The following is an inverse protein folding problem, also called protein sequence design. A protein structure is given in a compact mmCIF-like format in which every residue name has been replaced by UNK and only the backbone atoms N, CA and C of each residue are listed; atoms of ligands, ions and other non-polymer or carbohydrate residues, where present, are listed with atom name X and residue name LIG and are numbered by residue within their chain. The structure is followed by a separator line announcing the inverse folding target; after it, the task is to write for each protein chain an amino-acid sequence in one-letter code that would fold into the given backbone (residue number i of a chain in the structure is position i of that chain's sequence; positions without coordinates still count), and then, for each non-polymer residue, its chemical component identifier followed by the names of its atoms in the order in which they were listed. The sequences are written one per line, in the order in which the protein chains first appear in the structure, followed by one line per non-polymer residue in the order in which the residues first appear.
data_IF_785811797025
#
_entry.id   IF_785811797025
#
_cell.length_a   1.000
_cell.length_b   1.000
_cell.length_c   1.000
_cell.angle_alpha   90.00
_cell.angle_beta   90.00
_cell.angle_gamma   90.00
#
_symmetry.space_group_name_H-M   'P 1'
#
loop_
_entity.id
_entity.type
_entity.pdbx_description
1 polymer ?
#
# COMPACT_ATOMS: atom_id res chain seq x y z
N UNK A 1 -13.33 -9.49 -9.19
CA UNK A 1 -11.75 -9.53 -8.46
C UNK A 1 -11.47 -8.44 -7.45
N UNK A 2 -11.00 -9.46 -6.69
CA UNK A 2 -10.34 -8.53 -4.68
C UNK A 2 -9.31 -7.92 -5.08
N UNK A 3 -9.23 -6.70 -4.97
CA UNK A 3 -7.40 -5.96 -5.17
C UNK A 3 -7.05 -5.34 -4.01
N UNK A 4 -6.15 -5.69 -3.39
CA UNK A 4 -5.57 -4.66 -2.40
C UNK A 4 -4.46 -3.32 -3.00
N UNK A 5 -5.26 -2.01 -2.82
CA UNK A 5 -4.50 -0.81 -3.68
C UNK A 5 -3.45 -0.77 -2.16
N UNK A 6 -2.13 -0.09 -2.59
CA UNK A 6 -1.49 0.57 -1.65
C UNK A 6 -1.03 2.10 -1.57
N UNK A 7 -1.21 3.11 -1.32
CA UNK A 7 -0.61 4.27 -1.13
C UNK A 7 0.61 4.94 -0.72
N UNK A 8 1.42 5.37 -1.25
CA UNK A 8 2.69 5.86 0.05
C UNK A 8 3.13 7.05 -0.38
N UNK A 9 2.46 8.12 -1.55
CA UNK A 9 3.07 8.78 -2.36
C UNK A 9 3.73 10.11 -1.46
N UNK A 10 3.26 10.30 -0.03
CA UNK A 10 3.83 11.54 0.20
C UNK A 10 3.51 11.80 1.60
N UNK A 11 2.34 11.44 2.51
CA UNK A 11 2.93 11.80 3.80
C UNK A 11 1.46 10.90 4.38
N UNK A 12 1.18 9.94 3.60
CA UNK A 12 -0.04 9.19 4.06
C UNK A 12 0.05 7.66 3.77
N UNK A 13 0.20 6.35 4.48
CA UNK A 13 0.33 5.59 3.93
C UNK A 13 -0.93 4.50 4.00
N UNK A 14 -1.69 4.07 2.84
CA UNK A 14 -3.20 3.83 3.13
C UNK A 14 -3.26 2.53 2.20
N UNK A 15 -4.01 1.61 2.54
CA UNK A 15 -4.55 0.60 1.95
C UNK A 15 -5.91 0.44 2.06
N UNK A 16 -6.20 -0.33 1.15
CA UNK A 16 -8.05 -0.87 0.56
C UNK A 16 -7.64 -1.93 0.18
N UNK A 17 -9.02 -3.10 -0.03
CA UNK A 17 -9.34 -3.89 -0.74
C UNK A 17 -11.03 -3.32 -1.19
N UNK A 18 -10.32 -3.37 -2.68
CA UNK A 18 -11.65 -3.15 -3.56
C UNK A 18 -12.10 -4.01 -4.42
N UNK A 19 -13.41 -4.44 -3.87
CA UNK A 19 -13.85 -5.91 -5.21
C UNK A 19 -14.78 -5.33 -6.35
N UNK A 20 -14.50 -6.11 -7.50
CA UNK A 20 -14.97 -5.74 -8.57
C UNK A 20 -14.91 -3.86 -9.34
N UNK A 21 -13.67 -3.60 -8.67
CA UNK A 21 -13.86 -1.50 -8.70
C UNK A 21 -14.83 -1.04 -8.26
N UNK A 22 -15.61 -1.55 -7.65
CA UNK A 22 -16.59 -0.82 -7.06
C UNK A 22 -17.21 -0.66 -5.66
N UNK A 23 -16.66 -1.85 -4.93
CA UNK A 23 -17.26 -2.50 -3.58
C UNK A 23 -15.78 -2.24 -2.44
N UNK A 24 -15.97 -1.08 -2.00
CA UNK A 24 -14.99 -1.02 -0.63
C UNK A 24 -14.59 -1.43 0.03
N UNK A 25 -14.42 -3.09 0.29
CA UNK A 25 -14.21 -3.73 1.62
C UNK A 25 -13.53 -3.23 2.86
N UNK A 26 -12.62 -2.25 2.54
CA UNK A 26 -11.99 -1.86 3.94
C UNK A 26 -11.06 -0.17 3.35
N UNK A 27 -10.47 0.09 4.15
CA UNK A 27 -9.94 1.67 3.84
C UNK A 27 -9.21 2.02 4.69
N UNK A 28 -7.78 1.69 5.13
CA UNK A 28 -7.01 2.60 5.98
C UNK A 28 -6.16 3.26 5.75
N UNK A 29 -6.18 4.34 6.80
CA UNK A 29 -5.35 5.55 6.67
C UNK A 29 -4.13 5.70 7.90
N UNK A 30 -3.07 5.32 7.67
CA UNK A 30 -1.99 6.20 8.59
C UNK A 30 -1.63 7.98 8.16
N UNK A 31 -1.46 8.68 9.29
CA UNK A 31 -1.39 10.39 8.69
C UNK A 31 -0.12 10.45 8.94
N UNK A 32 0.97 11.06 8.32
CA UNK A 32 2.06 11.81 8.95
C UNK A 32 2.19 13.23 9.27
N UNK A 33 0.42 13.49 9.09
CA UNK A 33 0.11 15.40 9.15
C UNK A 33 0.88 16.23 10.10
N UNK A 34 0.73 15.34 11.26
CA UNK A 34 0.87 16.56 12.59
C UNK A 34 2.53 16.18 12.75
N UNK A 35 3.28 15.37 12.52
CA UNK A 35 4.92 15.33 12.52
C UNK A 35 5.26 16.21 11.55
N UNK A 36 4.81 16.60 10.28
CA UNK A 36 5.48 16.73 9.27
C UNK A 36 5.20 18.76 9.69
N UNK A 37 3.80 18.58 10.35
CA UNK A 37 3.28 20.04 10.36
C UNK A 37 4.82 20.76 11.69
N UNK A 38 5.55 20.28 12.80
CA UNK A 38 6.57 20.52 13.35
C UNK A 38 7.95 21.23 12.18
N UNK A 39 7.92 20.43 11.09
CA UNK A 39 8.83 21.18 10.54
C UNK A 39 8.21 22.30 8.95
N UNK A 40 7.17 22.88 9.59
CA UNK A 40 6.92 23.54 8.40
C UNK A 40 6.61 23.01 6.93
N UNK A 41 6.45 21.30 7.03
CA UNK A 41 6.16 20.68 5.72
C UNK A 41 6.69 19.46 5.52
N UNK A 42 6.47 18.67 4.61
CA UNK A 42 7.54 17.51 4.56
C UNK A 42 8.24 16.83 4.38
N UNK A 43 9.00 16.45 4.96
CA UNK A 43 9.88 15.95 5.18
C UNK A 43 10.54 14.76 4.56
N UNK A 44 10.86 14.48 3.18
CA UNK A 44 10.92 13.45 1.98
C UNK A 44 11.54 11.89 3.19
N UNK A 45 12.72 12.28 3.83
CA UNK A 45 13.61 11.20 4.70
C UNK A 45 12.83 10.63 5.19
N UNK A 46 11.80 11.62 5.84
CA UNK A 46 11.03 11.63 7.33
C UNK A 46 9.25 10.46 6.75
N UNK A 47 9.30 11.08 5.61
CA UNK A 47 7.89 10.58 5.15
C UNK A 47 8.31 9.18 4.97
N UNK A 48 9.45 8.66 3.83
CA UNK A 48 10.12 7.55 3.71
C UNK A 48 10.21 6.48 4.97
N UNK A 49 11.11 7.12 5.83
CA UNK A 49 11.04 6.20 7.41
C UNK A 49 9.37 5.74 7.94
N UNK A 50 8.59 6.73 7.50
CA UNK A 50 7.50 6.35 8.50
C UNK A 50 6.63 5.63 7.73
N UNK A 51 6.61 5.56 6.04
CA UNK A 51 6.03 4.23 5.44
C UNK A 51 6.32 3.03 6.11
N UNK A 52 7.80 3.06 5.88
CA UNK A 52 8.38 1.81 5.58
C UNK A 52 7.83 1.31 7.39
N UNK A 53 8.02 2.14 8.28
CA UNK A 53 7.17 1.50 9.79
C UNK A 53 5.85 1.13 9.80
N UNK A 54 4.97 1.99 8.97
CA UNK A 54 3.66 1.79 9.03
C UNK A 54 2.91 0.33 7.99
N UNK A 55 3.69 0.31 6.82
CA UNK A 55 2.96 -0.16 5.62
C UNK A 55 2.59 -1.89 5.80
N UNK A 56 3.37 -2.63 6.89
CA UNK A 56 2.79 -3.81 7.08
C UNK A 56 1.47 -3.24 8.30
N UNK A 57 1.64 -2.88 9.14
CA UNK A 57 0.63 -2.38 9.44
C UNK A 57 -0.78 -2.13 9.42
N UNK A 58 -0.71 -1.41 8.33
CA UNK A 58 -1.85 -0.84 7.68
C UNK A 58 -2.49 -1.70 6.44
N UNK A 59 -1.35 -2.30 5.89
CA UNK A 59 -1.57 -3.41 4.90
C UNK A 59 -2.46 -4.93 6.11
N UNK A 60 -1.95 -4.85 6.96
CA UNK A 60 -2.72 -5.84 7.68
C UNK A 60 -3.91 -5.76 8.18
N UNK A 61 -4.10 -4.57 8.45
CA UNK A 61 -5.60 -4.39 8.82
C UNK A 61 -6.82 -3.84 7.83
N UNK A 62 -6.38 -3.64 7.13
CA UNK A 62 -7.28 -3.41 5.73
C UNK A 62 -7.63 -4.86 5.17
N UNK A 63 -6.67 -5.87 5.34
CA UNK A 63 -6.78 -7.51 5.27
C UNK A 63 -7.94 -7.49 6.06
N UNK A 64 -7.38 -7.42 7.71
CA UNK A 64 -8.73 -7.88 8.72
C UNK A 64 -9.95 -7.23 8.35
N UNK A 65 -10.05 -5.76 8.32
CA UNK A 65 -11.29 -5.40 7.89
C UNK A 65 -12.27 -5.85 6.87
N UNK A 66 -11.49 -6.34 5.59
CA UNK A 66 -12.14 -6.61 4.49
C UNK A 66 -12.50 -8.77 4.71
N UNK A 67 -12.12 -8.73 6.22
CA UNK A 67 -12.06 -10.27 6.45
C UNK A 67 -11.83 -11.02 5.49
N UNK A 68 -10.50 -10.73 4.78
CA UNK A 68 -9.30 -11.84 3.82
C UNK A 68 -7.95 -12.20 4.52
N UNK A 69 -7.37 -13.16 3.90
CA UNK A 69 -6.39 -13.33 3.76
C UNK A 69 -5.42 -12.87 2.59
N UNK A 70 -4.36 -12.50 2.86
CA UNK A 70 -3.16 -11.94 1.65
C UNK A 70 -3.59 -13.41 0.75
N UNK A 71 -3.82 -14.07 0.95
CA UNK A 71 -4.27 -15.54 -0.43
C UNK A 71 -5.56 -15.35 -0.70
N UNK A 72 -6.60 -14.55 0.02
CA UNK A 72 -7.58 -14.26 -1.45
C UNK A 72 -7.45 -12.99 -1.98
N UNK A 73 -6.42 -12.64 -2.15
CA UNK A 73 -6.39 -11.15 -2.97
C UNK A 73 -5.43 -11.44 -4.37
N UNK A 74 -6.80 -10.85 -5.26
CA UNK A 74 -6.76 -11.54 -6.57
C UNK A 74 -5.08 -10.29 -7.48
N UNK A 75 -5.15 -9.32 -7.26
CA UNK A 75 -4.14 -8.67 -7.19
C UNK A 75 -3.54 -7.78 -6.62
N UNK A 76 -2.54 -6.88 -6.52
CA UNK A 76 -2.31 -5.57 -5.82
C UNK A 76 -1.89 -4.27 -6.78
N UNK A 77 -2.79 -3.58 -6.47
CA UNK A 77 -2.28 -2.07 -7.05
C UNK A 77 -1.69 -1.19 -6.46
N UNK A 78 -0.65 -0.19 -6.65
CA UNK A 78 0.07 0.64 -6.05
C UNK A 78 0.58 1.72 -6.71
N UNK A 79 0.23 2.63 -5.90
CA UNK A 79 0.66 4.00 -6.51
C UNK A 79 2.49 4.70 -6.96
N UNK A 80 2.78 4.96 -8.03
CA UNK A 80 4.26 4.65 -8.72
C UNK A 80 4.55 5.96 -9.05
N UNK A 81 3.64 6.97 -9.69
CA UNK A 81 3.74 8.30 -9.79
C UNK A 81 2.14 9.15 -9.66
N UNK A 82 2.25 10.30 -9.27
CA UNK A 82 3.40 11.37 -9.00
C UNK A 82 3.33 11.60 -7.14
N UNK A 83 4.51 11.97 -6.80
CA UNK A 83 5.26 11.93 -5.38
C UNK A 83 6.45 11.91 -4.86
N UNK A 84 6.49 11.95 -3.73
CA UNK A 84 7.84 11.59 -3.31
C UNK A 84 9.14 10.51 -3.62
N UNK A 85 9.66 10.75 -4.10
CA UNK A 85 10.36 8.76 -4.79
C UNK A 85 10.73 8.05 -3.49
N UNK A 86 11.17 8.53 -2.57
CA UNK A 86 11.79 7.49 -1.10
C UNK A 86 10.34 7.07 -0.64
N UNK A 87 9.19 7.82 -0.60
CA UNK A 87 8.22 7.19 0.18
C UNK A 87 7.43 6.52 -1.17
N UNK A 88 7.26 6.81 -2.80
CA UNK A 88 6.72 5.75 -3.58
C UNK A 88 7.51 4.85 -3.24
N UNK A 89 8.98 4.18 -3.50
CA UNK A 89 9.54 3.26 -3.23
C UNK A 89 9.50 2.32 -2.33
N UNK A 90 8.70 3.04 -1.33
CA UNK A 90 8.29 2.08 -0.04
C UNK A 90 6.74 0.84 -0.58
N UNK A 91 6.27 1.63 -1.03
CA UNK A 91 4.80 0.94 -1.47
C UNK A 91 5.05 0.35 -2.62
N UNK A 92 5.78 0.66 -3.73
CA UNK A 92 5.98 -0.21 -4.79
C UNK A 92 6.92 -1.53 -4.33
N UNK A 93 8.26 -1.53 -3.69
CA UNK A 93 8.85 -2.47 -3.21
C UNK A 93 7.84 -3.63 -2.42
N UNK A 94 7.06 -3.42 -1.33
CA UNK A 94 6.26 -3.75 -0.25
C UNK A 94 5.30 -4.40 -1.60
N UNK A 95 5.01 -4.39 -2.69
CA UNK A 95 4.30 -4.12 -3.37
C UNK A 95 4.47 -5.86 -4.23
N UNK A 96 5.66 -5.40 -4.69
CA UNK A 96 6.28 -6.10 -5.43
C UNK A 96 6.98 -7.62 -4.84
N UNK A 97 7.55 -7.40 -3.53
CA UNK A 97 7.59 -8.23 -2.55
C UNK A 97 6.11 -9.43 -2.49
N UNK A 98 4.92 -8.58 -2.43
CA UNK A 98 3.40 -9.30 -2.01
C UNK A 98 3.63 -10.27 -3.17
N UNK A 99 3.77 -9.48 -4.21
CA UNK A 99 3.30 -10.39 -5.96
C UNK A 99 4.42 -11.25 -5.78
N UNK A 100 5.46 -11.37 -5.92
CA UNK A 100 6.29 -12.38 -5.38
C UNK A 100 6.21 -13.93 -4.44
N UNK A 101 5.25 -12.79 -3.50
CA UNK A 101 5.28 -14.32 -2.26
C UNK A 101 3.77 -15.07 -2.94
N UNK A 102 2.78 -14.68 -3.73
CA UNK A 102 1.95 -15.24 -4.47
C UNK A 102 2.27 -15.82 -5.74
N UNK A 103 3.33 -15.64 -6.55
CA UNK A 103 3.60 -15.90 -7.55
C UNK A 103 3.31 -17.99 -8.28
N UNK A 104 3.74 -18.33 -6.76
CA UNK A 104 2.88 -19.45 -7.36
C UNK A 104 1.59 -20.56 -7.17
N UNK A 105 0.45 -19.47 -6.58
CA UNK A 105 -0.80 -19.68 -6.84
C UNK A 105 -1.08 -19.03 -8.23
N UNK A 106 -0.61 -18.28 -8.82
CA UNK A 106 -1.01 -17.18 -10.21
C UNK A 106 -0.11 -17.37 -11.41
N UNK A 107 -0.30 -16.62 -12.53
CA UNK A 107 0.41 -16.97 -13.13
C UNK A 107 1.31 -15.51 -13.28
N UNK A 108 2.39 -15.30 -13.05
CA UNK A 108 3.67 -14.40 -12.43
C UNK A 108 2.95 -13.37 -13.56
N UNK A 109 3.33 -13.14 -14.80
CA UNK A 109 2.94 -12.03 -15.27
C UNK A 109 1.74 -10.90 -14.94
N UNK A 110 0.97 -11.00 -14.87
CA UNK A 110 -0.34 -10.46 -14.77
C UNK A 110 -0.07 -10.13 -13.25
N UNK A 111 0.11 -10.84 -12.00
CA UNK A 111 -0.08 -10.43 -10.51
C UNK A 111 1.17 -9.09 -10.58
N UNK A 112 2.37 -9.25 -11.20
CA UNK A 112 3.12 -8.14 -11.27
C UNK A 112 3.03 -6.80 -12.12
N UNK A 113 1.66 -6.42 -12.80
CA UNK A 113 1.51 -5.07 -13.35
C UNK A 113 1.12 -5.09 -12.08
N UNK A 114 1.85 -3.95 -11.75
CA UNK A 114 0.86 -3.17 -10.49
C UNK A 114 1.46 -1.80 -10.42
#
# INVERSE_FOLDING_TARGET
MRILAIESSCDETAAAVVEDGRNVLSSVVASQVEEHKLYGGVVPEIASRRHAEAIVGVVQEALDQARLTLGEVEAVAVTHAPGLIGALLVGVNFAKGLSLSLIHISEPTRLRRI
#
